data_IF_958377529643
#
_entry.id   IF_958377529643
#
_cell.length_a   1.000
_cell.length_b   1.000
_cell.length_c   1.000
_cell.angle_alpha   90.00
_cell.angle_beta   90.00
_cell.angle_gamma   90.00
#
_symmetry.space_group_name_H-M   'P 1'
#
loop_
_entity.id
_entity.type
_entity.pdbx_description
1 polymer ?
#
# COMPACT_ATOMS: atom_id res chain seq x y z
N UNK A 1 -21.03 4.97 35.96
CA UNK A 1 -20.00 3.97 36.73
C UNK A 1 -19.62 2.45 35.09
N UNK A 2 -19.36 2.86 34.14
CA UNK A 2 -19.16 1.97 33.30
C UNK A 2 -17.85 2.53 31.86
N UNK A 3 -16.77 2.40 32.31
CA UNK A 3 -16.16 2.81 31.39
C UNK A 3 -14.53 2.22 31.77
N UNK A 4 -14.51 0.82 30.91
CA UNK A 4 -12.99 0.23 31.94
C UNK A 4 -12.93 -0.56 30.51
N UNK A 5 -13.92 -1.44 29.66
CA UNK A 5 -13.26 -2.31 28.79
C UNK A 5 -13.20 -2.19 27.44
N UNK A 6 -12.56 -0.94 26.87
CA UNK A 6 -12.48 -0.78 25.24
C UNK A 6 -11.08 -0.59 25.89
N UNK A 7 -10.48 -0.48 26.77
CA UNK A 7 -8.78 -0.90 26.24
C UNK A 7 -7.91 -2.06 26.37
N UNK A 8 -8.20 -3.27 26.82
CA UNK A 8 -8.19 -4.55 27.24
C UNK A 8 -8.32 -5.33 26.16
N UNK A 9 -9.18 -4.70 24.58
CA UNK A 9 -9.19 -5.52 23.13
C UNK A 9 -8.25 -5.31 22.27
N UNK A 10 -7.50 -3.67 22.45
CA UNK A 10 -6.78 -3.46 21.36
C UNK A 10 -5.66 -3.63 22.01
N UNK A 11 -4.93 -4.14 23.32
CA UNK A 11 -3.43 -4.54 23.66
C UNK A 11 -3.28 -6.28 23.24
N UNK A 12 -4.61 -6.82 22.94
CA UNK A 12 -4.59 -8.57 22.80
C UNK A 12 -4.61 -8.81 21.13
N UNK A 13 -5.25 -7.75 20.48
CA UNK A 13 -5.39 -7.59 19.28
C UNK A 13 -3.67 -7.30 18.66
N UNK A 14 -2.95 -6.41 19.26
CA UNK A 14 -1.39 -5.89 18.97
C UNK A 14 -0.77 -6.92 19.42
N UNK A 15 -0.98 -7.44 20.11
CA UNK A 15 0.03 -8.63 20.88
C UNK A 15 -0.56 -10.40 19.59
N UNK A 16 -1.85 -10.22 19.61
CA UNK A 16 -1.32 -11.22 18.28
C UNK A 16 -0.72 -10.91 17.06
N UNK A 17 -1.07 -9.65 16.82
CA UNK A 17 0.43 -9.33 15.27
C UNK A 17 1.75 -9.27 15.61
N UNK A 18 2.16 -9.71 16.71
CA UNK A 18 3.13 -9.63 17.35
C UNK A 18 3.17 -10.93 17.28
N UNK A 19 2.96 -12.42 17.45
CA UNK A 19 3.38 -13.55 17.60
C UNK A 19 3.22 -14.36 16.29
N UNK A 20 2.82 -13.99 15.31
CA UNK A 20 2.92 -14.19 14.05
C UNK A 20 4.23 -13.85 13.64
N UNK A 21 5.32 -13.00 14.03
CA UNK A 21 6.54 -13.00 13.62
C UNK A 21 7.66 -13.24 13.91
N UNK A 22 7.64 -14.17 15.14
CA UNK A 22 8.48 -14.98 16.16
C UNK A 22 8.67 -16.35 15.92
N UNK A 23 8.77 -17.33 15.11
CA UNK A 23 8.96 -18.64 15.22
C UNK A 23 10.27 -18.39 14.25
N UNK A 24 11.10 -18.81 15.15
CA UNK A 24 12.47 -19.26 14.50
C UNK A 24 12.54 -20.75 13.70
N UNK A 25 12.20 -20.76 12.68
CA UNK A 25 12.31 -22.55 11.78
C UNK A 25 13.86 -22.79 12.07
N UNK A 26 14.07 -22.97 13.09
CA UNK A 26 15.02 -24.30 13.77
C UNK A 26 15.13 -25.48 12.63
N UNK A 27 15.59 -25.49 11.33
CA UNK A 27 15.93 -26.39 10.65
C UNK A 27 17.03 -27.21 11.46
N UNK A 28 16.12 -28.37 11.45
CA UNK A 28 16.91 -29.57 11.93
C UNK A 28 18.31 -29.94 11.34
N UNK A 29 19.08 -29.31 11.51
CA UNK A 29 20.80 -30.23 10.78
C UNK A 29 21.13 -31.22 11.14
N UNK A 30 20.68 -31.93 10.89
CA UNK A 30 20.53 -33.74 10.65
C UNK A 30 20.54 -34.17 9.52
N UNK A 31 21.25 -34.27 8.48
CA UNK A 31 21.14 -35.06 7.30
C UNK A 31 22.57 -35.43 6.88
N UNK A 32 23.13 -36.31 7.00
CA UNK A 32 24.57 -36.84 7.03
C UNK A 32 25.23 -35.77 5.55
N UNK A 33 26.60 -35.64 6.48
CA UNK A 33 27.16 -34.89 5.29
C UNK A 33 28.09 -36.17 4.08
N UNK A 34 26.97 -36.14 2.88
CA UNK A 34 27.64 -36.99 2.01
C UNK A 34 28.39 -36.23 0.90
N UNK A 35 29.77 -36.00 1.42
CA UNK A 35 30.72 -35.48 0.66
C UNK A 35 30.31 -35.44 -0.84
N UNK A 36 29.54 -34.36 -0.85
CA UNK A 36 29.47 -34.24 -2.77
C UNK A 36 30.07 -33.28 -2.96
N UNK A 37 31.97 -33.26 -3.52
CA UNK A 37 32.50 -32.73 -4.07
C UNK A 37 31.89 -32.84 -5.41
N UNK A 38 31.63 -31.30 -5.86
CA UNK A 38 30.54 -31.02 -6.96
C UNK A 38 29.55 -30.87 -6.53
N UNK A 39 29.03 -29.96 -5.69
CA UNK A 39 28.01 -29.60 -5.42
C UNK A 39 27.34 -28.38 -6.33
N UNK A 40 26.84 -28.86 -7.65
CA UNK A 40 26.60 -27.42 -8.83
C UNK A 40 25.29 -26.52 -7.69
N UNK A 41 25.90 -25.60 -7.45
CA UNK A 41 24.90 -24.28 -6.97
C UNK A 41 24.46 -23.91 -8.35
N UNK A 42 23.52 -24.33 -8.75
CA UNK A 42 22.61 -23.69 -9.77
C UNK A 42 21.92 -22.39 -8.84
N UNK A 43 22.33 -21.44 -8.80
CA UNK A 43 21.74 -20.47 -8.49
C UNK A 43 20.86 -19.92 -9.78
N UNK A 44 19.48 -20.24 -9.61
CA UNK A 44 18.45 -19.67 -10.43
C UNK A 44 18.21 -18.46 -10.35
N UNK A 45 18.50 -17.69 -11.74
CA UNK A 45 18.78 -16.12 -11.80
C UNK A 45 17.52 -15.78 -11.42
N UNK A 46 17.30 -14.53 -10.92
CA UNK A 46 15.89 -13.83 -10.59
C UNK A 46 15.20 -13.19 -11.59
N UNK A 47 14.49 -13.58 -12.10
CA UNK A 47 13.87 -13.22 -13.51
C UNK A 47 13.77 -12.32 -13.44
N UNK A 48 13.28 -11.40 -12.69
CA UNK A 48 13.06 -9.60 -12.87
C UNK A 48 14.33 -9.37 -11.66
N UNK A 49 15.43 -7.87 -12.34
CA UNK A 49 15.78 -7.73 -11.06
C UNK A 49 15.16 -6.13 -10.66
N UNK A 50 15.57 -5.71 -9.78
CA UNK A 50 14.68 -3.92 -9.60
C UNK A 50 15.80 -3.53 -9.67
N UNK A 51 17.04 -3.69 -8.78
CA UNK A 51 17.84 -2.68 -8.41
C UNK A 51 18.13 -1.97 -9.63
N UNK A 52 18.80 -0.05 -8.92
CA UNK A 52 18.98 0.28 -10.35
C UNK A 52 17.93 0.65 -11.34
N UNK A 53 16.88 0.44 -10.95
CA UNK A 53 15.10 0.77 -11.88
C UNK A 53 14.76 1.35 -11.76
N UNK A 54 13.82 2.36 -12.30
CA UNK A 54 12.92 3.24 -12.03
C UNK A 54 11.73 2.57 -12.43
N UNK A 55 10.81 2.52 -11.21
CA UNK A 55 8.95 1.85 -10.91
C UNK A 55 8.07 2.84 -11.49
N UNK A 56 7.68 3.43 -12.80
CA UNK A 56 5.92 4.21 -12.62
C UNK A 56 5.05 3.25 -13.01
N UNK A 57 3.96 3.26 -11.90
CA UNK A 57 2.67 2.47 -11.68
C UNK A 57 1.63 3.85 -10.98
N UNK A 58 0.93 3.85 -12.61
CA UNK A 58 -0.17 4.29 -12.78
C UNK A 58 -1.59 3.28 -11.80
N UNK A 59 -2.53 4.14 -11.15
CA UNK A 59 -3.38 2.89 -10.09
C UNK A 59 -4.69 3.78 -10.36
N UNK A 60 -5.30 2.77 -9.68
CA UNK A 60 -6.69 3.49 -9.71
C UNK A 60 -7.79 2.58 -8.53
N UNK A 61 -8.47 3.12 -7.51
CA UNK A 61 -9.06 2.28 -6.66
C UNK A 61 -10.16 3.35 -5.69
N UNK A 62 -10.53 2.60 -4.64
CA UNK A 62 -11.55 3.01 -4.11
C UNK A 62 -11.48 3.28 -2.30
N UNK A 63 -12.09 4.16 -1.58
CA UNK A 63 -11.80 4.36 -0.57
C UNK A 63 -12.93 3.02 0.52
N UNK A 64 -12.15 2.50 0.91
CA UNK A 64 -13.09 1.28 1.78
C UNK A 64 -13.31 1.41 3.02
N UNK A 65 -13.25 2.05 4.01
CA UNK A 65 -13.37 2.46 5.86
C UNK A 65 -14.26 3.75 5.77
N UNK A 66 -15.10 4.53 4.41
CA UNK A 66 -15.74 5.35 4.33
C UNK A 66 -17.30 5.16 3.94
N UNK A 67 -18.13 5.14 5.53
CA UNK A 67 -19.37 4.39 5.20
C UNK A 67 -20.27 6.00 4.38
N UNK A 68 -19.68 6.79 4.97
CA UNK A 68 -20.37 8.26 4.24
C UNK A 68 -20.34 8.90 3.05
N UNK A 69 -18.89 8.82 2.85
CA UNK A 69 -18.35 9.54 1.25
C UNK A 69 -17.86 7.90 0.27
N UNK A 70 -18.19 7.91 -0.67
CA UNK A 70 -17.54 6.96 -1.71
C UNK A 70 -16.50 7.58 -2.96
N UNK A 71 -15.34 7.68 -1.84
CA UNK A 71 -14.37 7.93 -2.89
C UNK A 71 -13.55 7.17 -4.05
N UNK A 72 -13.19 7.09 -5.52
CA UNK A 72 -12.30 6.91 -6.17
C UNK A 72 -11.53 7.43 -5.87
N UNK A 73 -10.57 6.92 -6.42
CA UNK A 73 -9.01 7.16 -6.42
C UNK A 73 -8.12 7.10 -7.69
N UNK A 74 -7.70 7.76 -8.56
CA UNK A 74 -6.82 7.15 -9.65
C UNK A 74 -5.48 7.83 -9.39
N UNK A 75 -4.21 7.66 -9.37
CA UNK A 75 -2.55 8.19 -9.29
C UNK A 75 -2.14 7.27 -9.85
N UNK A 76 -0.85 7.78 -9.50
CA UNK A 76 0.60 7.30 -9.77
C UNK A 76 1.57 7.01 -8.41
N UNK A 77 2.36 6.59 -8.65
CA UNK A 77 4.27 6.37 -8.22
C UNK A 77 5.03 5.98 -9.13
N UNK A 78 6.24 6.69 -8.66
CA UNK A 78 6.81 6.93 -9.44
C UNK A 78 8.48 6.43 -8.61
N UNK A 79 8.78 4.97 -8.26
CA UNK A 79 10.03 5.08 -7.41
C UNK A 79 11.17 4.63 -8.24
N UNK A 80 12.20 4.80 -7.14
CA UNK A 80 13.60 3.92 -7.67
C UNK A 80 14.19 3.45 -6.74
N UNK A 81 14.70 2.05 -7.28
CA UNK A 81 14.92 1.13 -6.52
C UNK A 81 16.93 0.75 -6.63
N UNK A 82 16.76 1.48 -5.03
CA UNK A 82 18.00 1.73 -4.37
C UNK A 82 19.22 -0.13 -4.56
N UNK A 83 18.10 -0.85 -4.07
CA UNK A 83 18.63 -2.32 -3.96
C UNK A 83 17.17 -2.78 -4.40
N UNK A 84 17.31 -4.29 -3.88
CA UNK A 84 16.72 -5.22 -4.48
C UNK A 84 15.20 -5.63 -3.46
N UNK A 85 15.49 -4.97 -2.31
CA UNK A 85 14.28 -4.42 -1.12
C UNK A 85 14.33 -3.10 -0.34
N UNK A 86 14.82 -1.84 -0.85
CA UNK A 86 14.82 -0.73 -0.67
C UNK A 86 14.31 0.37 -1.97
N UNK A 87 13.34 1.07 -1.82
CA UNK A 87 13.17 1.58 -2.71
C UNK A 87 12.46 3.05 -2.33
N UNK A 88 12.46 4.08 -3.02
CA UNK A 88 12.06 5.44 -2.66
C UNK A 88 11.20 5.86 -3.65
N UNK A 89 10.57 6.75 -3.53
CA UNK A 89 9.88 7.78 -4.53
C UNK A 89 8.53 8.58 -4.20
N UNK A 90 8.34 9.25 -5.08
CA UNK A 90 6.83 10.20 -5.37
C UNK A 90 5.81 9.39 -5.78
N UNK A 91 4.40 9.92 -4.67
CA UNK A 91 3.25 9.31 -4.72
C UNK A 91 2.25 10.32 -5.22
N UNK A 92 1.32 10.68 -6.56
CA UNK A 92 0.59 11.73 -6.24
C UNK A 92 -0.76 10.31 -6.69
N UNK A 93 -2.18 11.49 -5.60
CA UNK A 93 -3.37 10.92 -5.74
C UNK A 93 -4.10 11.63 -5.51
N UNK A 94 -5.15 11.29 -6.88
CA UNK A 94 -6.53 12.37 -6.58
C UNK A 94 -7.58 11.58 -6.40
N UNK A 95 -8.37 12.14 -5.68
CA UNK A 95 -9.96 11.15 -4.98
C UNK A 95 -11.13 11.53 -5.71
N UNK A 96 -11.01 13.15 -5.87
CA UNK A 96 -12.51 13.85 -6.36
C UNK A 96 -12.94 13.91 -7.95
N UNK A 97 -12.95 12.69 -8.13
CA UNK A 97 -14.01 13.00 -9.61
C UNK A 97 -15.54 13.50 -9.70
N UNK A 98 -16.04 14.70 -8.47
CA UNK A 98 -17.02 15.15 -8.83
C UNK A 98 -18.41 13.91 -8.51
N UNK A 99 -19.67 13.72 -8.88
CA UNK A 99 -20.84 13.18 -8.96
C UNK A 99 -21.00 12.30 -9.71
N UNK A 100 -19.57 12.31 -10.81
CA UNK A 100 -19.70 11.01 -11.48
C UNK A 100 -19.60 9.54 -11.17
N UNK A 101 -18.04 9.25 -10.26
CA UNK A 101 -17.48 8.57 -9.73
C UNK A 101 -17.34 8.57 -8.31
N UNK A 102 -18.12 9.32 -7.57
CA UNK A 102 -17.79 9.33 -6.23
C UNK A 102 -19.22 10.35 -5.59
N UNK A 103 -19.07 9.93 -4.44
CA UNK A 103 -20.00 10.79 -4.16
C UNK A 103 -20.67 10.50 -2.28
N UNK A 104 -21.55 11.23 -1.70
CA UNK A 104 -22.34 10.79 -0.44
C UNK A 104 -22.91 9.19 -0.95
N UNK A 105 -22.90 8.29 0.00
CA UNK A 105 -23.28 6.84 -0.26
C UNK A 105 -25.10 7.15 0.02
N UNK A 106 -25.35 5.98 -0.53
CA UNK A 106 -27.32 6.34 -0.78
C UNK A 106 -28.09 6.12 0.83
N UNK A 107 -26.74 5.34 2.01
CA UNK A 107 -27.33 5.25 2.81
C UNK A 107 -26.88 6.38 4.10
N UNK A 108 -26.18 7.29 3.72
CA UNK A 108 -26.35 8.43 4.44
C UNK A 108 -26.97 9.49 3.91
N UNK A 109 -27.61 9.58 2.75
CA UNK A 109 -28.66 10.66 2.12
C UNK A 109 -30.16 10.49 2.60
N UNK A 110 -30.42 8.81 2.80
CA UNK A 110 -31.68 8.54 2.90
C UNK A 110 -31.37 8.68 4.82
N UNK A 111 -30.48 8.60 5.51
CA UNK A 111 -30.17 9.07 7.22
C UNK A 111 -30.36 10.40 7.39
N UNK A 112 -29.38 11.34 6.80
CA UNK A 112 -30.37 12.74 6.18
C UNK A 112 -31.77 13.13 6.14
N UNK A 113 -32.53 11.82 5.24
CA UNK A 113 -33.57 12.42 4.85
C UNK A 113 -34.35 12.17 6.07
N UNK A 114 -34.22 11.29 6.90
CA UNK A 114 -34.95 11.14 8.10
C UNK A 114 -34.68 11.65 9.22
N UNK A 115 -33.79 11.62 9.35
CA UNK A 115 -33.31 12.30 10.56
C UNK A 115 -33.29 13.94 10.81
N UNK A 116 -32.92 14.39 10.06
CA UNK A 116 -32.61 16.01 9.87
C UNK A 116 -31.15 16.54 10.16
N UNK A 117 -30.50 15.40 11.08
CA UNK A 117 -29.15 15.51 11.32
C UNK A 117 -28.30 16.01 10.34
N UNK A 118 -27.23 17.07 10.17
CA UNK A 118 -26.19 17.03 9.49
C UNK A 118 -25.01 16.33 9.89
N UNK A 119 -24.89 14.80 9.51
CA UNK A 119 -23.67 14.21 9.74
C UNK A 119 -22.64 14.89 8.93
N UNK A 120 -21.24 15.30 9.52
CA UNK A 120 -20.46 15.66 8.63
C UNK A 120 -19.19 14.50 8.70
N UNK A 121 -18.00 14.67 7.55
CA UNK A 121 -17.41 13.68 7.23
C UNK A 121 -16.43 14.65 6.34
N UNK A 122 -14.63 14.54 6.80
CA UNK A 122 -13.99 14.49 6.08
C UNK A 122 -13.41 13.96 4.72
N UNK A 123 -13.11 14.03 3.49
CA UNK A 123 -12.64 13.37 2.65
C UNK A 123 -11.33 13.87 2.48
N UNK A 124 -10.60 13.22 1.53
CA UNK A 124 -9.42 13.93 0.57
C UNK A 124 -10.36 14.35 -0.64
N UNK A 125 -9.51 15.14 -1.32
CA UNK A 125 -9.41 15.18 -2.47
C UNK A 125 -8.11 14.93 -3.31
N UNK A 126 -7.17 15.08 -3.15
CA UNK A 126 -5.88 14.97 -3.52
C UNK A 126 -4.54 14.83 -2.51
N UNK A 127 -3.63 14.06 -2.76
CA UNK A 127 -2.41 13.96 -1.53
C UNK A 127 -1.57 13.52 -3.04
N UNK A 128 -0.38 14.35 -2.39
CA UNK A 128 1.01 14.26 -3.01
C UNK A 128 1.93 14.21 -2.03
N UNK A 129 3.16 13.58 -2.05
CA UNK A 129 4.78 13.57 -1.30
C UNK A 129 5.09 12.37 -1.48
N UNK A 130 6.17 12.19 -0.66
CA UNK A 130 7.07 11.12 -1.20
C UNK A 130 7.30 10.03 -0.03
N UNK A 131 7.54 8.77 0.07
CA UNK A 131 7.46 7.64 0.14
C UNK A 131 9.24 6.98 0.35
N UNK A 132 9.21 5.76 1.16
CA UNK A 132 10.16 4.80 1.01
C UNK A 132 9.30 3.02 0.73
N UNK A 133 9.85 2.61 0.53
CA UNK A 133 9.52 1.10 0.59
C UNK A 133 10.40 0.13 0.99
N UNK A 134 9.98 -0.83 1.65
CA UNK A 134 10.80 -1.76 1.54
C UNK A 134 10.29 -3.41 1.28
N UNK A 135 11.04 -4.39 0.57
CA UNK A 135 10.25 -5.40 0.28
C UNK A 135 10.94 -6.72 1.30
N UNK A 136 9.65 -6.98 1.99
CA UNK A 136 9.89 -8.18 2.92
C UNK A 136 10.51 -9.72 2.19
N UNK A 137 9.44 -9.73 1.54
CA UNK A 137 8.97 -11.01 0.36
C UNK A 137 8.67 -10.84 -0.64
N UNK A 138 9.37 -12.06 -1.00
CA UNK A 138 9.50 -12.22 -2.73
C UNK A 138 9.16 -13.68 -2.58
N UNK A 139 9.20 -14.53 -3.89
CA UNK A 139 8.70 -15.71 -4.18
C UNK A 139 7.91 -15.70 -5.55
N UNK A 140 7.71 -16.90 -6.08
CA UNK A 140 7.26 -17.94 -7.17
C UNK A 140 6.35 -18.64 -6.85
N UNK A 141 5.15 -18.38 -7.72
CA UNK A 141 4.26 -19.75 -7.30
C UNK A 141 3.75 -20.35 -9.16
N UNK A 142 3.22 -21.40 -9.33
CA UNK A 142 3.10 -21.99 -10.49
C UNK A 142 1.52 -21.60 -10.89
N UNK A 143 1.13 -21.04 -11.54
CA UNK A 143 -0.21 -20.78 -12.15
C UNK A 143 -0.76 -21.69 -12.76
N UNK A 144 -1.79 -22.63 -12.41
CA UNK A 144 -2.36 -23.76 -13.39
C UNK A 144 -1.50 -24.50 -13.91
N UNK A 145 -0.34 -25.00 -13.63
CA UNK A 145 0.36 -25.73 -14.12
C UNK A 145 1.08 -25.27 -15.71
N UNK A 146 0.55 -24.04 -15.88
CA UNK A 146 1.23 -23.71 -17.17
C UNK A 146 2.47 -22.84 -17.43
N UNK A 147 2.38 -21.81 -16.13
CA UNK A 147 3.26 -20.81 -16.19
C UNK A 147 4.10 -20.27 -14.83
N UNK A 148 5.05 -20.18 -14.39
CA UNK A 148 5.78 -19.70 -13.02
C UNK A 148 5.65 -18.17 -12.89
N UNK A 149 4.34 -17.21 -12.09
CA UNK A 149 4.58 -15.82 -11.82
C UNK A 149 4.98 -15.84 -10.34
N UNK A 150 6.06 -14.68 -10.68
CA UNK A 150 7.01 -14.35 -9.86
C UNK A 150 5.89 -13.17 -9.53
N UNK A 151 6.38 -12.74 -7.87
CA UNK A 151 5.66 -11.95 -7.16
C UNK A 151 6.41 -11.29 -5.43
N UNK A 152 6.04 -10.09 -5.48
CA UNK A 152 6.58 -9.47 -4.02
C UNK A 152 6.04 -8.58 -3.56
N UNK A 153 6.05 -8.68 -1.96
CA UNK A 153 5.02 -7.90 -1.00
C UNK A 153 5.99 -6.79 -0.96
N UNK A 154 5.57 -5.61 -0.77
CA UNK A 154 6.25 -4.41 0.00
C UNK A 154 5.06 -3.88 1.20
N UNK A 155 6.14 -3.40 1.64
CA UNK A 155 5.54 -2.18 2.73
C UNK A 155 5.96 -0.96 2.55
N UNK A 156 5.06 0.06 2.60
CA UNK A 156 5.83 1.47 2.61
C UNK A 156 5.27 2.76 3.37
N UNK A 157 6.19 3.53 3.71
CA UNK A 157 5.35 4.64 4.69
C UNK A 157 6.30 6.10 4.10
N UNK A 158 5.34 6.83 3.93
CA UNK A 158 5.77 8.37 3.41
C UNK A 158 5.17 9.42 4.03
N UNK A 159 5.43 10.38 3.97
CA UNK A 159 4.41 11.82 4.10
C UNK A 159 4.46 12.60 2.80
N UNK A 160 2.96 13.41 2.77
CA UNK A 160 2.50 13.55 2.08
C UNK A 160 1.89 15.00 2.68
N UNK A 161 1.51 15.76 1.39
CA UNK A 161 0.86 17.03 1.50
C UNK A 161 -0.89 16.38 1.36
N UNK A 162 -1.87 16.91 1.56
CA UNK A 162 -2.93 16.24 1.33
C UNK A 162 -3.69 17.26 1.77
N UNK A 163 -4.85 17.28 0.51
CA UNK A 163 -6.01 18.47 0.75
C UNK A 163 -7.24 17.73 0.69
N UNK A 164 -8.60 18.11 2.19
CA UNK A 164 -9.65 17.39 2.34
C UNK A 164 -10.55 18.60 2.69
N UNK A 165 -11.81 17.75 2.27
CA UNK A 165 -13.00 18.81 2.51
C UNK A 165 -13.53 17.85 3.33
N UNK A 166 -14.94 18.69 4.15
CA UNK A 166 -16.02 18.12 4.29
C UNK A 166 -17.42 18.12 3.45
N UNK A 167 -17.95 17.13 3.85
CA UNK A 167 -19.33 17.02 3.53
C UNK A 167 -20.41 18.19 3.22
N UNK A 168 -20.22 18.78 4.41
CA UNK A 168 -21.03 19.66 5.08
C UNK A 168 -20.81 21.05 4.09
N UNK A 169 -19.56 21.31 4.02
CA UNK A 169 -19.04 22.67 3.61
C UNK A 169 -17.95 22.18 2.27
N UNK A 170 -18.24 21.42 0.99
CA UNK A 170 -17.24 21.11 0.19
C UNK A 170 -16.58 22.02 -0.72
N UNK A 171 -16.98 22.93 -0.60
CA UNK A 171 -16.23 24.34 -1.06
C UNK A 171 -15.16 25.28 -0.04
N UNK A 172 -15.02 24.33 1.00
CA UNK A 172 -14.07 24.54 2.18
C UNK A 172 -12.73 23.83 2.44
N UNK A 173 -12.48 23.40 1.33
CA UNK A 173 -10.93 22.72 0.97
C UNK A 173 -9.99 23.12 2.51
N UNK A 174 -9.03 22.15 2.90
CA UNK A 174 -7.84 22.30 3.73
C UNK A 174 -6.89 21.36 3.15
N UNK A 175 -6.17 22.36 3.13
CA UNK A 175 -4.55 21.46 2.99
C UNK A 175 -3.47 21.51 3.85
N UNK A 176 -3.08 20.24 4.19
CA UNK A 176 -1.74 20.24 5.63
C UNK A 176 -1.16 18.77 5.08
N UNK A 177 -0.44 18.90 6.06
CA UNK A 177 0.56 17.68 6.37
C UNK A 177 -0.64 16.26 6.58
N UNK A 178 0.09 15.24 5.85
CA UNK A 178 -0.63 13.96 5.36
C UNK A 178 0.91 13.00 5.85
N UNK A 179 0.24 11.53 6.70
CA UNK A 179 1.37 10.56 6.31
C UNK A 179 0.91 9.44 5.51
N UNK A 180 1.31 8.45 5.50
CA UNK A 180 1.11 7.12 4.02
C UNK A 180 1.59 5.85 5.23
N UNK A 181 0.75 5.32 5.35
CA UNK A 181 1.22 3.61 5.07
C UNK A 181 0.78 2.81 3.99
N UNK A 182 1.48 1.77 3.33
CA UNK A 182 0.95 1.41 2.39
C UNK A 182 1.02 -0.67 2.53
N UNK A 183 0.75 -1.31 2.10
CA UNK A 183 0.96 -2.96 1.69
C UNK A 183 0.72 -2.90 0.09
N UNK A 184 1.64 -3.32 -0.65
CA UNK A 184 1.22 -3.73 -1.83
C UNK A 184 1.99 -5.40 -2.39
N UNK A 185 1.10 -5.90 -2.67
CA UNK A 185 1.56 -7.05 -3.73
C UNK A 185 1.30 -6.60 -5.37
N UNK A 186 3.23 -7.01 -5.55
CA UNK A 186 3.09 -6.98 -6.96
C UNK A 186 3.26 -8.70 -7.75
N UNK A 187 2.52 -8.74 -8.74
CA UNK A 187 2.62 -9.94 -9.91
C UNK A 187 3.74 -9.28 -11.20
N UNK A 188 4.36 -9.87 -11.18
CA UNK A 188 5.20 -10.09 -12.43
C UNK A 188 4.75 -10.72 -13.39
N UNK A 189 4.37 -10.01 -14.69
CA UNK A 189 3.66 -10.59 -15.93
C UNK A 189 5.17 -11.04 -16.70
N UNK A 190 6.11 -9.85 -16.55
CA UNK A 190 7.37 -9.86 -17.74
C UNK A 190 8.28 -9.47 -16.73
N UNK A 191 9.64 -8.90 -17.77
CA UNK A 191 10.84 -8.54 -16.88
C UNK A 191 10.79 -6.70 -16.82
N UNK A 192 9.48 -6.73 -17.08
CA UNK A 192 9.60 -4.95 -17.14
C UNK A 192 8.17 -4.57 -16.88
N UNK A 193 6.95 -5.37 -16.85
CA UNK A 193 5.48 -5.60 -16.31
C UNK A 193 4.87 -5.86 -15.29
N UNK A 194 4.18 -5.04 -14.18
CA UNK A 194 3.44 -6.12 -13.11
C UNK A 194 2.60 -5.64 -12.91
N UNK A 195 1.52 -6.41 -12.42
CA UNK A 195 0.58 -6.08 -11.50
C UNK A 195 0.26 -5.46 -10.06
N UNK A 196 -0.46 -4.35 -10.00
CA UNK A 196 -0.12 -4.02 -8.33
C UNK A 196 -1.51 -4.59 -7.68
N UNK A 197 -1.72 -5.16 -6.33
CA UNK A 197 -2.39 -5.06 -5.83
C UNK A 197 -2.25 -3.86 -4.20
N UNK A 198 -2.63 -2.81 -4.08
CA UNK A 198 -2.15 -2.22 -3.04
C UNK A 198 -3.62 -1.82 -1.78
N UNK A 199 -3.20 -1.84 -0.91
CA UNK A 199 -3.99 -1.02 0.43
C UNK A 199 -3.21 -0.40 1.25
N UNK A 200 -3.87 1.08 0.94
CA UNK A 200 -3.54 1.89 1.63
C UNK A 200 -3.51 2.75 2.37
N UNK A 201 -3.42 3.20 3.16
CA UNK A 201 -4.09 4.57 4.75
C UNK A 201 -3.24 5.85 4.02
N UNK A 202 -3.84 6.70 4.55
CA UNK A 202 -3.56 8.43 4.51
C UNK A 202 -4.10 8.87 5.62
N UNK A 203 -3.33 9.06 6.68
CA UNK A 203 -3.36 9.87 7.73
C UNK A 203 -3.66 11.28 7.72
N UNK A 204 -4.60 11.97 7.62
CA UNK A 204 -4.77 13.69 7.12
C UNK A 204 -5.32 14.39 8.62
N UNK A 205 -5.26 15.47 8.80
CA UNK A 205 -6.05 16.40 9.56
C UNK A 205 -7.17 16.89 9.08
N UNK A 206 -8.44 16.56 9.08
CA UNK A 206 -9.98 16.89 8.41
C UNK A 206 -10.80 17.90 9.58
N UNK A 207 -10.90 18.63 9.02
CA UNK A 207 -11.93 19.75 9.79
C UNK A 207 -13.69 19.25 9.92
N UNK A 208 -13.82 19.18 10.80
CA UNK A 208 -15.11 18.53 10.88
C UNK A 208 -16.33 20.27 11.27
N UNK A 209 -17.41 20.21 10.83
CA UNK A 209 -18.37 21.37 11.37
C UNK A 209 -18.47 21.35 12.93
N UNK A 210 -18.22 22.44 13.42
CA UNK A 210 -18.61 22.53 14.51
C UNK A 210 -17.77 22.01 15.54
N UNK A 211 -16.39 21.43 15.06
CA UNK A 211 -14.96 20.97 15.73
C UNK A 211 -14.32 21.85 15.81
N UNK A 212 -13.43 22.89 16.54
CA UNK A 212 -12.95 23.61 16.36
C UNK A 212 -11.26 23.43 16.41
N UNK A 213 -11.03 22.55 16.43
CA UNK A 213 -9.88 21.41 16.76
C UNK A 213 -9.88 20.09 15.00
N UNK A 214 -8.82 20.32 14.82
CA UNK A 214 -8.50 19.85 13.44
C UNK A 214 -8.38 18.41 14.10
N UNK A 215 -9.21 17.15 13.39
CA UNK A 215 -9.43 15.75 13.62
C UNK A 215 -8.40 14.73 13.20
N UNK A 216 -7.85 14.12 13.46
CA UNK A 216 -6.70 13.26 12.91
C UNK A 216 -7.93 11.93 12.29
N UNK A 217 -7.73 12.04 10.87
CA UNK A 217 -8.98 11.19 9.91
C UNK A 217 -8.25 10.42 9.09
N UNK A 218 -8.82 9.04 8.90
CA UNK A 218 -7.78 8.12 8.28
C UNK A 218 -8.67 7.38 6.77
N UNK A 219 -8.02 7.84 5.92
CA UNK A 219 -8.64 7.26 4.76
C UNK A 219 -7.75 5.85 3.63
N UNK A 220 -8.63 4.61 4.37
CA UNK A 220 -8.11 3.51 3.40
C UNK A 220 -8.34 3.36 2.40
N UNK A 221 -7.82 3.30 1.52
CA UNK A 221 -8.01 2.45 -0.56
C UNK A 221 -7.15 1.03 -0.36
N UNK A 222 -8.36 0.16 -1.51
CA UNK A 222 -7.62 -0.91 -1.91
C UNK A 222 -8.26 -0.26 -3.16
N UNK A 223 -6.26 -0.45 -4.08
CA UNK A 223 -5.91 0.15 -5.10
C UNK A 223 -5.62 -1.06 -6.11
N UNK A 224 -5.85 -1.35 -7.37
CA UNK A 224 -5.33 -2.06 -8.69
C UNK A 224 -3.99 -1.02 -9.31
N UNK A 225 -3.65 -1.49 -10.11
CA UNK A 225 -2.54 -0.70 -10.75
C UNK A 225 -1.54 -1.57 -11.51
N UNK A 226 -0.83 -0.66 -12.29
CA UNK A 226 0.07 -1.73 -13.17
C UNK A 226 1.59 -0.73 -12.91
N UNK A 227 2.76 -1.87 -12.53
CA UNK A 227 3.81 -1.50 -12.54
C UNK A 227 4.60 -1.71 -14.31
N UNK A 228 5.72 -0.52 -14.51
CA UNK A 228 6.89 -0.33 -14.98
C UNK A 228 8.10 0.08 -15.13
N UNK A 229 8.27 -1.02 -15.48
CA UNK A 229 10.15 -0.85 -14.39
C UNK A 229 11.16 0.24 -16.17
N UNK A 230 11.79 0.51 -15.89
CA UNK A 230 12.77 1.08 -16.46
C UNK A 230 14.09 1.57 -16.27
N UNK A 231 15.32 0.93 -17.05
CA UNK A 231 15.26 0.04 -18.55
C UNK A 231 14.42 -0.90 -18.67
N UNK A 232 13.86 -1.41 -19.51
CA UNK A 232 12.96 -2.41 -20.02
C UNK A 232 14.03 -3.86 -20.14
N UNK A 233 15.41 -3.65 -20.15
CA UNK A 233 16.30 -4.23 -20.72
C UNK A 233 17.21 -4.05 -19.33
N UNK A 234 18.08 -5.49 -18.41
CA UNK A 234 18.85 -5.50 -17.83
C UNK A 234 20.05 -6.98 -17.76
N UNK A 235 21.08 -6.39 -17.59
CA UNK A 235 22.28 -7.52 -17.97
C UNK A 235 22.62 -8.21 -16.37
N UNK A 236 22.83 -9.19 -16.36
CA UNK A 236 23.35 -9.93 -15.23
C UNK A 236 25.34 -9.35 -14.87
N UNK A 237 25.35 -8.85 -13.95
CA UNK A 237 26.63 -8.69 -13.80
C UNK A 237 27.40 -9.94 -13.22
N UNK A 238 27.86 -10.92 -13.88
CA UNK A 238 28.55 -12.02 -13.62
C UNK A 238 29.85 -12.21 -12.39
N UNK A 239 30.27 -10.57 -12.13
CA UNK A 239 31.32 -10.38 -11.62
C UNK A 239 31.40 -10.89 -9.51
N UNK A 240 30.52 -11.54 -9.63
CA UNK A 240 30.42 -12.50 -8.47
C UNK A 240 30.20 -13.56 -7.95
N UNK A 241 30.95 -14.24 -9.07
CA UNK A 241 31.03 -16.24 -9.34
C UNK A 241 32.58 -16.28 -8.86
N UNK A 242 33.48 -15.51 -9.00
CA UNK A 242 34.55 -15.73 -8.68
C UNK A 242 35.08 -15.20 -7.48
N UNK A 243 34.78 -15.19 -6.39
CA UNK A 243 36.15 -15.79 -5.31
C UNK A 243 35.57 -16.88 -3.90
#
# INVERSE_FOLDING_TARGET
>A
MTVRCHRLGTLVALCALASLVATPAWAQEDAAATDFEGAIHVVQPKPVLQKGRFDLSPRMGMTINDAVYRNIMVGATANYHFTERFYAGAVLQWFNFGDVLGGPTQNFRDLNAETRATVDAAYLNWSAGAEVGFVPLFGKFALLNRGIIFYDVSVTAGALFAESSSVSTPAASQAGPAGTVSLQGRFFLNRWMAVNLELRDVLFMGNLRGIDDAVLTHSVTMGLGMSFYLPTTFEYSESNVAR
#
